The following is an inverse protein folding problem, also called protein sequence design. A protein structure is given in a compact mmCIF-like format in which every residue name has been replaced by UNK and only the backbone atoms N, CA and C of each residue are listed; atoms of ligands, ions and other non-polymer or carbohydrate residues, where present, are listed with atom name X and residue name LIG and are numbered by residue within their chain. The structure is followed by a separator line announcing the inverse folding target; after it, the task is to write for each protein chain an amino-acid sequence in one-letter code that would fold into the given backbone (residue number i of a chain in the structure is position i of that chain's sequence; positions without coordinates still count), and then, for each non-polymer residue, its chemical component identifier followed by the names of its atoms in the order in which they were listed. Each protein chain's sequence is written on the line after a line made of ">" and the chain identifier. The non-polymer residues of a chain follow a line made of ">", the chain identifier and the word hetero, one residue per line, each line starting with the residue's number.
data_IF_237877059066
#
_entry.id   IF_237877059066
#
_cell.length_a   1.000
_cell.length_b   1.000
_cell.length_c   1.000
_cell.angle_alpha   90.00
_cell.angle_beta   90.00
_cell.angle_gamma   90.00
#
_symmetry.space_group_name_H-M   'P 1'
#
loop_
_entity.id
_entity.type
_entity.pdbx_description
1 polymer ?
#
# COMPACT_ATOMS: atom_id res chain seq x y z
N UNK A 1 18.35 -10.68 -18.62
CA UNK A 1 16.79 -10.41 -18.85
C UNK A 1 16.54 -9.35 -18.87
N UNK A 2 15.45 -8.74 -19.61
CA UNK A 2 14.52 -7.33 -19.83
C UNK A 2 13.22 -7.61 -18.75
N UNK A 3 13.53 -6.78 -17.66
CA UNK A 3 11.82 -6.63 -16.70
C UNK A 3 10.88 -5.63 -18.07
N UNK A 4 9.52 -6.18 -17.55
CA UNK A 4 8.73 -4.74 -17.43
C UNK A 4 8.94 -3.52 -17.03
N UNK A 5 8.27 -2.67 -17.30
CA UNK A 5 8.59 -1.09 -17.02
C UNK A 5 8.01 -1.01 -15.26
N UNK A 6 6.98 -1.84 -15.16
CA UNK A 6 6.48 -2.20 -13.43
C UNK A 6 7.54 -2.90 -12.59
N UNK A 7 8.11 -4.11 -13.19
CA UNK A 7 8.70 -4.58 -12.39
C UNK A 7 10.19 -4.47 -12.28
N UNK A 8 11.00 -3.58 -12.99
CA UNK A 8 11.70 -2.55 -12.95
C UNK A 8 12.01 -1.57 -11.90
N UNK A 9 10.62 -0.71 -12.20
CA UNK A 9 10.61 0.07 -10.93
C UNK A 9 10.39 -0.83 -9.66
N UNK A 10 9.38 -1.72 -9.36
CA UNK A 10 9.86 -2.53 -8.04
C UNK A 10 11.35 -2.83 -7.82
N UNK A 11 11.88 -3.27 -8.77
CA UNK A 11 13.27 -3.85 -8.58
C UNK A 11 13.95 -2.78 -8.31
N UNK A 12 14.06 -1.66 -8.64
CA UNK A 12 14.52 -0.17 -8.29
C UNK A 12 14.79 0.03 -6.78
N UNK A 13 13.16 -0.06 -6.18
CA UNK A 13 12.96 -0.09 -4.70
C UNK A 13 13.69 -0.74 -3.88
N UNK A 14 13.76 -2.27 -3.72
CA UNK A 14 14.53 -3.21 -3.52
C UNK A 14 16.14 -2.83 -3.39
N UNK A 15 16.32 -2.80 -1.74
CA UNK A 15 17.69 -2.01 -0.93
C UNK A 15 18.75 -3.15 -1.22
N UNK A 16 20.02 -2.55 -2.20
CA UNK A 16 21.47 -3.63 -2.03
C UNK A 16 21.38 -4.25 -1.07
N UNK A 17 21.99 -5.21 -1.37
CA UNK A 17 22.92 -6.70 -0.17
C UNK A 17 21.47 -7.16 0.60
N UNK A 18 19.70 -6.94 0.77
CA UNK A 18 19.06 -7.54 1.39
C UNK A 18 18.86 -8.53 0.60
N UNK A 19 18.47 -10.17 1.71
CA UNK A 19 17.13 -10.94 1.20
C UNK A 19 16.70 -10.80 0.73
N UNK A 20 16.13 -11.09 -0.32
CA UNK A 20 14.44 -11.04 -0.89
C UNK A 20 13.65 -12.33 -0.48
N UNK A 21 12.49 -11.88 -0.75
CA UNK A 21 11.33 -12.75 -0.55
C UNK A 21 10.12 -11.68 -1.06
N UNK A 22 10.16 -12.98 -2.51
CA UNK A 22 8.72 -12.90 -3.43
C UNK A 22 7.73 -13.48 -3.07
N UNK A 23 6.46 -12.79 -2.62
CA UNK A 23 5.32 -12.98 -2.83
C UNK A 23 4.61 -12.99 -3.80
N UNK A 24 3.76 -13.97 -4.27
CA UNK A 24 3.31 -13.80 -5.64
C UNK A 24 4.29 -13.77 -6.84
N UNK A 25 5.41 -14.75 -7.05
CA UNK A 25 6.48 -14.89 -7.64
C UNK A 25 6.19 -14.72 -9.03
N UNK A 26 4.93 -15.47 -9.56
CA UNK A 26 4.38 -15.51 -10.52
C UNK A 26 5.55 -16.61 -11.93
N UNK A 27 6.14 -15.87 -12.63
CA UNK A 27 7.58 -17.00 -13.22
C UNK A 27 9.07 -16.47 -12.62
N UNK A 28 8.67 -16.04 -11.40
CA UNK A 28 9.94 -15.92 -10.91
C UNK A 28 10.80 -14.54 -11.93
N UNK A 29 10.73 -13.96 -12.09
CA UNK A 29 11.06 -12.51 -13.09
C UNK A 29 12.23 -11.38 -12.43
N UNK A 30 11.40 -11.04 -11.11
CA UNK A 30 11.78 -10.13 -10.46
C UNK A 30 13.06 -10.60 -9.26
N UNK A 31 13.62 -11.93 -8.98
CA UNK A 31 14.47 -12.37 -8.01
C UNK A 31 15.34 -12.75 -8.55
N UNK A 32 15.04 -13.30 -10.14
CA UNK A 32 16.11 -14.04 -11.09
C UNK A 32 16.71 -12.34 -11.79
N UNK A 33 16.24 -11.60 -12.26
CA UNK A 33 16.88 -10.10 -12.24
C UNK A 33 17.62 -9.66 -11.39
N UNK A 34 16.98 -9.83 -10.12
CA UNK A 34 17.71 -9.09 -8.89
C UNK A 34 19.36 -9.76 -8.62
N UNK A 35 18.99 -11.01 -8.62
CA UNK A 35 20.73 -11.88 -8.63
C UNK A 35 21.42 -11.60 -9.99
N UNK A 36 21.36 -11.50 -10.90
CA UNK A 36 22.06 -11.19 -12.22
C UNK A 36 22.60 -10.01 -12.29
N UNK A 37 21.60 -8.79 -11.56
CA UNK A 37 22.48 -7.53 -11.17
C UNK A 37 23.38 -7.31 -10.17
N UNK A 38 23.30 -9.07 -9.77
CA UNK A 38 23.69 -8.97 -8.11
C UNK A 38 23.64 -7.90 -7.08
N UNK A 39 22.03 -7.55 -7.00
CA UNK A 39 21.84 -6.37 -5.80
C UNK A 39 21.46 -7.09 -4.75
N UNK A 40 21.25 -8.39 -5.17
CA UNK A 40 20.85 -9.04 -3.82
C UNK A 40 21.90 -10.35 -3.94
N UNK A 41 22.03 -11.02 -2.78
CA UNK A 41 22.47 -11.96 -2.36
C UNK A 41 21.91 -13.44 -2.63
N UNK A 42 20.59 -13.41 -2.07
CA UNK A 42 19.31 -14.80 -2.31
C UNK A 42 18.07 -13.96 -1.95
N UNK A 43 17.27 -15.31 -2.88
CA UNK A 43 15.78 -15.34 -2.45
C UNK A 43 14.91 -15.87 -2.20
N UNK A 44 13.82 -15.77 -1.88
CA UNK A 44 13.17 -16.64 -1.88
C UNK A 44 11.70 -16.61 -2.53
N UNK A 45 11.32 -17.46 -3.86
CA UNK A 45 10.16 -17.00 -4.57
C UNK A 45 9.40 -18.07 -4.43
N UNK A 46 8.15 -17.44 -3.56
CA UNK A 46 6.99 -17.51 -3.27
C UNK A 46 5.49 -17.71 -4.30
N UNK A 47 4.97 -18.56 -3.83
CA UNK A 47 3.53 -18.84 -5.24
C UNK A 47 2.12 -19.58 -4.01
N UNK A 48 0.92 -19.59 -4.25
CA UNK A 48 0.21 -20.28 -4.01
C UNK A 48 -0.47 -21.38 -4.69
N UNK A 49 -0.13 -21.24 -5.63
CA UNK A 49 -0.64 -22.04 -6.83
C UNK A 49 0.89 -22.92 -7.41
N UNK A 50 0.68 -24.13 -7.74
CA UNK A 50 1.81 -25.03 -8.50
C UNK A 50 1.92 -24.79 -9.39
N UNK A 51 1.29 -24.41 -10.46
CA UNK A 51 1.47 -23.97 -12.12
C UNK A 51 3.18 -22.76 -11.90
N UNK A 52 2.17 -21.23 -11.48
CA UNK A 52 3.20 -20.34 -11.46
C UNK A 52 4.97 -20.74 -10.56
N UNK A 53 4.85 -21.70 -9.36
CA UNK A 53 5.71 -21.75 -9.40
C UNK A 53 6.56 -23.01 -9.67
N UNK A 54 6.07 -23.59 -10.68
CA UNK A 54 7.03 -24.45 -11.62
C UNK A 54 6.98 -23.84 -12.92
N UNK A 55 6.51 -22.76 -13.17
CA UNK A 55 7.40 -21.28 -14.23
C UNK A 55 8.38 -21.05 -13.39
N UNK A 56 8.11 -20.67 -12.52
CA UNK A 56 9.34 -19.72 -11.72
C UNK A 56 10.88 -20.92 -11.40
N UNK A 57 10.35 -22.32 -11.59
CA UNK A 57 11.67 -23.07 -11.15
C UNK A 57 12.37 -23.28 -12.27
N UNK A 58 11.72 -23.79 -13.13
CA UNK A 58 12.01 -23.51 -14.57
C UNK A 58 12.68 -22.79 -15.01
N UNK A 59 12.61 -21.45 -15.28
CA UNK A 59 13.11 -20.14 -15.21
C UNK A 59 14.20 -19.93 -14.65
N UNK A 60 14.12 -20.43 -13.52
CA UNK A 60 15.36 -19.88 -12.42
C UNK A 60 16.36 -21.10 -12.83
N UNK A 61 16.44 -22.68 -13.13
CA UNK A 61 16.88 -23.18 -13.61
C UNK A 61 17.31 -22.91 -15.13
N UNK A 62 16.77 -22.19 -15.89
CA UNK A 62 16.94 -21.94 -17.17
C UNK A 62 18.28 -20.84 -17.01
N UNK A 63 18.58 -20.07 -15.87
CA UNK A 63 19.45 -19.43 -15.94
C UNK A 63 21.14 -19.41 -14.99
N UNK A 64 20.68 -21.30 -14.07
CA UNK A 64 21.87 -21.55 -13.45
C UNK A 64 21.37 -20.86 -11.74
N UNK A 65 20.29 -20.63 -11.26
CA UNK A 65 20.39 -19.69 -10.69
C UNK A 65 19.83 -20.64 -9.21
N UNK A 66 19.95 -22.31 -9.16
CA UNK A 66 19.37 -22.45 -8.06
C UNK A 66 19.73 -22.34 -6.50
N UNK A 67 20.90 -22.12 -6.91
CA UNK A 67 22.04 -22.08 -5.77
C UNK A 67 21.26 -20.42 -4.99
N UNK A 68 20.98 -19.99 -5.30
CA UNK A 68 20.83 -18.22 -5.25
C UNK A 68 18.95 -18.23 -4.98
N UNK A 69 18.55 -19.12 -5.50
CA UNK A 69 16.80 -18.58 -5.61
C UNK A 69 15.96 -20.29 -4.83
N UNK A 70 15.71 -19.97 -3.62
CA UNK A 70 14.63 -21.02 -3.30
C UNK A 70 13.34 -20.75 -3.85
N UNK A 71 12.48 -21.34 -4.00
CA UNK A 71 11.12 -21.65 -4.36
C UNK A 71 10.31 -21.97 -3.39
N UNK A 72 9.15 -21.69 -2.84
CA UNK A 72 8.18 -22.37 -1.79
C UNK A 72 6.65 -22.07 -2.34
N UNK A 73 6.15 -23.30 -2.28
CA UNK A 73 4.67 -23.32 -2.24
C UNK A 73 4.10 -22.55 -0.95
N UNK A 74 3.11 -21.49 -1.21
CA UNK A 74 2.87 -20.50 0.44
C UNK A 74 1.54 -20.25 0.06
N UNK A 75 0.60 -19.47 0.93
CA UNK A 75 -0.76 -18.64 0.84
C UNK A 75 -0.10 -17.76 1.96
N UNK A 76 0.72 -16.64 0.94
CA UNK A 76 1.10 -15.17 2.00
C UNK A 76 2.64 -15.98 2.46
N UNK A 77 2.36 -15.50 3.58
CA UNK A 77 3.51 -15.88 4.44
C UNK A 77 4.24 -17.28 5.70
N UNK A 78 2.88 -17.81 5.58
CA UNK A 78 2.73 -19.12 6.27
C UNK A 78 3.69 -20.11 6.42
N UNK A 79 4.21 -20.18 4.96
CA UNK A 79 5.70 -21.07 4.53
C UNK A 79 6.64 -20.33 4.77
N UNK A 80 6.82 -19.40 5.38
CA UNK A 80 7.92 -18.47 6.11
C UNK A 80 8.24 -18.42 7.62
N UNK A 81 9.73 -18.30 7.69
CA UNK A 81 9.91 -18.03 9.44
C UNK A 81 10.67 -16.82 9.90
N UNK A 82 10.50 -15.94 10.53
CA UNK A 82 10.72 -14.86 10.94
C UNK A 82 12.66 -14.44 10.69
N UNK A 83 13.18 -13.72 10.49
CA UNK A 83 14.22 -13.49 9.68
C UNK A 83 14.95 -14.44 8.29
N UNK A 84 14.45 -15.17 7.86
CA UNK A 84 14.47 -15.80 6.35
C UNK A 84 14.49 -14.63 5.19
N UNK A 85 14.51 -13.39 5.32
CA UNK A 85 14.70 -12.07 4.40
C UNK A 85 14.31 -11.03 5.11
N UNK A 86 15.08 -9.92 4.19
CA UNK A 86 15.13 -8.72 4.71
C UNK A 86 14.83 -7.61 4.20
N UNK A 87 13.80 -8.18 3.02
CA UNK A 87 12.74 -7.31 2.33
C UNK A 87 11.94 -8.16 1.82
N UNK A 88 10.66 -7.65 1.67
CA UNK A 88 9.54 -8.58 1.50
C UNK A 88 9.31 -8.09 0.04
N UNK A 89 8.45 -8.29 -1.04
CA UNK A 89 7.92 -7.62 -2.26
C UNK A 89 6.51 -8.42 -2.31
N UNK A 90 5.31 -7.70 -2.12
CA UNK A 90 4.09 -7.73 -2.50
C UNK A 90 3.76 -7.18 -3.61
N UNK A 91 3.47 -8.32 -4.77
CA UNK A 91 3.24 -7.20 -6.52
C UNK A 91 1.80 -7.72 -7.08
N UNK A 92 1.38 -6.78 -7.79
CA UNK A 92 0.10 -7.23 -8.52
C UNK A 92 -1.22 -7.79 -8.04
N UNK A 93 -1.46 -7.65 -6.76
CA UNK A 93 -2.10 -7.95 -5.71
C UNK A 93 -3.28 -6.78 -5.59
N UNK A 94 -4.66 -7.56 -5.15
CA UNK A 94 -5.34 -6.33 -4.63
C UNK A 94 -5.31 -5.87 -3.25
N UNK A 95 -5.25 -4.83 -2.66
CA UNK A 95 -5.22 -4.21 -1.32
C UNK A 95 -5.65 -4.80 -0.57
N UNK A 96 -6.91 -5.75 -0.62
CA UNK A 96 -7.68 -6.67 0.53
C UNK A 96 -6.82 -7.69 0.90
N UNK A 97 -6.56 -8.31 -0.26
CA UNK A 97 -5.87 -9.56 0.04
C UNK A 97 -4.43 -9.72 0.53
N UNK A 98 -3.62 -8.45 0.09
CA UNK A 98 -2.44 -7.85 0.53
C UNK A 98 -2.55 -7.53 2.03
N UNK A 99 -3.73 -6.77 2.51
CA UNK A 99 -3.74 -6.87 4.10
C UNK A 99 -3.99 -7.76 4.75
N UNK A 100 -4.65 -9.15 4.12
CA UNK A 100 -5.04 -10.28 4.63
C UNK A 100 -3.89 -11.03 5.02
N UNK A 101 -2.59 -11.03 3.78
CA UNK A 101 -1.56 -11.61 3.42
C UNK A 101 -0.61 -11.12 4.92
N UNK A 102 -0.02 -9.70 5.00
CA UNK A 102 0.43 -8.86 6.02
C UNK A 102 -0.12 -9.34 7.53
N UNK A 103 -1.88 -9.10 7.31
CA UNK A 103 -2.33 -9.42 9.16
C UNK A 103 -2.15 -11.03 9.40
N UNK A 104 -2.17 -12.06 8.49
CA UNK A 104 -1.98 -13.44 8.97
C UNK A 104 -0.60 -13.97 8.94
N UNK A 105 0.30 -12.85 8.69
CA UNK A 105 1.34 -13.21 8.44
C UNK A 105 2.47 -12.31 9.76
N UNK A 106 1.63 -11.79 10.73
CA UNK A 106 2.20 -10.34 11.37
C UNK A 106 3.74 -10.80 11.95
N UNK A 107 3.53 -11.96 12.74
CA UNK A 107 4.74 -12.02 13.15
C UNK A 107 5.90 -12.46 12.48
N UNK A 108 6.09 -12.68 10.93
CA UNK A 108 7.09 -12.85 9.85
C UNK A 108 7.37 -11.56 9.74
N UNK A 109 6.02 -10.94 8.97
CA UNK A 109 6.14 -9.81 8.57
C UNK A 109 7.29 -9.11 9.24
N UNK A 110 6.94 -8.55 10.73
CA UNK A 110 7.59 -7.69 11.63
C UNK A 110 9.19 -8.21 11.87
N UNK A 111 9.32 -8.73 11.23
CA UNK A 111 11.27 -9.12 10.92
C UNK A 111 11.47 -8.84 9.75
N UNK A 112 11.12 -7.96 8.95
CA UNK A 112 11.66 -7.74 7.43
C UNK A 112 11.93 -6.21 8.08
N UNK A 113 13.36 -6.04 7.13
CA UNK A 113 13.49 -4.44 7.81
C UNK A 113 13.08 -3.06 6.19
N UNK A 114 12.38 -3.93 5.50
CA UNK A 114 11.88 -2.90 4.71
C UNK A 114 10.78 -3.92 3.65
N UNK A 115 9.46 -3.14 3.22
CA UNK A 115 8.27 -3.93 2.11
C UNK A 115 8.40 -3.04 1.07
N UNK A 116 8.38 -3.93 0.01
CA UNK A 116 8.01 -2.97 -1.39
C UNK A 116 6.24 -3.77 -2.06
N UNK A 117 5.86 -2.60 -1.66
CA UNK A 117 4.52 -3.06 -1.92
C UNK A 117 3.80 -2.43 -3.06
N UNK A 118 2.95 -2.96 -4.08
CA UNK A 118 2.44 -2.95 -5.27
C UNK A 118 0.93 -3.15 -5.32
N UNK A 119 0.26 -2.37 -4.74
CA UNK A 119 -1.06 -2.84 -4.95
C UNK A 119 -2.28 -2.21 -6.40
N UNK A 120 -3.30 -3.12 -6.29
CA UNK A 120 -3.78 -2.82 -7.61
C UNK A 120 -5.38 -2.62 -7.36
N UNK A 121 -5.76 -2.49 -6.54
CA UNK A 121 -7.57 -2.13 -5.74
C UNK A 121 -7.40 -1.22 -4.50
N UNK A 122 -8.27 -0.22 -4.38
CA UNK A 122 -8.29 0.07 -3.22
C UNK A 122 -7.19 0.38 -2.16
N UNK A 123 -6.21 1.32 -2.80
CA UNK A 123 -4.93 2.02 -2.62
C UNK A 123 -5.05 3.08 -1.70
N UNK A 124 -5.99 4.02 -1.69
CA UNK A 124 -6.08 4.62 -0.35
C UNK A 124 -6.36 4.10 1.05
N UNK A 125 -7.06 2.84 1.05
CA UNK A 125 -7.34 2.44 1.64
C UNK A 125 -6.40 1.18 2.61
N UNK A 126 -5.48 1.22 1.04
CA UNK A 126 -4.17 0.37 1.68
C UNK A 126 -3.44 1.26 2.15
N UNK A 127 -2.71 2.39 2.42
CA UNK A 127 -1.96 3.05 2.25
C UNK A 127 -2.36 3.51 4.25
N UNK A 128 -3.26 3.90 4.21
CA UNK A 128 -4.31 3.93 5.53
C UNK A 128 -3.61 2.52 6.49
N UNK A 129 -4.10 1.32 6.18
CA UNK A 129 -4.04 0.59 6.38
C UNK A 129 -2.14 0.04 7.22
N UNK A 130 -1.52 0.38 6.33
CA UNK A 130 0.28 0.18 6.12
C UNK A 130 0.23 1.30 7.30
N UNK A 131 -0.19 2.38 7.15
CA UNK A 131 0.78 3.40 8.48
C UNK A 131 0.00 3.23 9.81
N UNK A 132 -2.01 2.76 9.68
CA UNK A 132 -2.46 2.10 11.07
C UNK A 132 -1.27 1.12 11.63
N UNK A 133 -0.53 0.08 10.85
CA UNK A 133 -0.26 -1.22 11.60
C UNK A 133 1.24 -0.94 11.89
N UNK A 134 2.18 0.60 12.36
CA UNK A 134 3.23 1.61 12.47
C UNK A 134 4.40 1.27 11.63
N UNK A 135 3.88 1.15 9.85
CA UNK A 135 4.71 1.03 8.81
C UNK A 135 4.95 2.50 8.38
N UNK A 136 6.12 3.21 8.24
CA UNK A 136 6.51 4.30 7.39
C UNK A 136 6.42 4.06 5.91
N UNK A 137 5.46 4.73 4.84
CA UNK A 137 6.18 4.74 3.50
C UNK A 137 6.95 6.08 3.35
N UNK A 138 8.24 5.31 2.86
CA UNK A 138 9.72 6.02 2.73
C UNK A 138 10.11 6.64 1.17
N UNK A 139 9.35 5.70 0.23
CA UNK A 139 10.06 6.05 -1.34
C UNK A 139 8.44 5.85 -1.64
N UNK A 140 7.99 6.14 -3.18
CA UNK A 140 6.84 5.98 -3.59
C UNK A 140 7.26 5.95 -5.33
N UNK A 141 6.66 5.29 -6.32
CA UNK A 141 6.97 5.09 -7.37
C UNK A 141 5.63 5.01 -7.99
N UNK A 142 5.58 5.70 -9.38
CA UNK A 142 4.33 5.37 -10.28
C UNK A 142 5.08 5.17 -11.93
N UNK A 143 4.54 4.05 -12.05
CA UNK A 143 4.68 3.73 -13.71
C UNK A 143 3.11 3.65 -14.80
N UNK A 144 3.34 3.33 -15.96
CA UNK A 144 2.46 3.96 -16.63
C UNK A 144 2.86 2.55 -17.78
N UNK A 145 1.93 1.19 -17.66
CA UNK A 145 2.18 0.21 -18.45
C UNK A 145 1.09 0.29 -19.32
N UNK A 146 1.33 -0.07 -20.53
CA UNK A 146 -0.30 -0.75 -21.37
C UNK A 146 -1.83 -0.18 -21.18
N UNK A 147 -1.46 1.59 -20.55
CA UNK A 147 -2.86 2.40 -20.67
C UNK A 147 -3.04 1.97 -19.30
N UNK A 148 -2.15 1.12 -18.31
CA UNK A 148 -2.84 1.24 -16.59
C UNK A 148 -1.48 2.15 -16.02
N UNK A 149 -1.85 2.70 -14.65
CA UNK A 149 -1.44 3.13 -14.18
C UNK A 149 -0.90 2.15 -12.48
N UNK A 150 0.14 2.02 -12.33
CA UNK A 150 0.92 0.97 -11.30
C UNK A 150 1.88 1.99 -10.06
N UNK A 151 0.80 2.24 -9.00
CA UNK A 151 1.43 3.03 -7.93
C UNK A 151 2.16 1.88 -7.03
N UNK A 152 3.83 2.64 -6.40
CA UNK A 152 4.49 1.05 -5.60
C UNK A 152 4.63 2.00 -4.52
N UNK A 153 4.91 1.82 -3.59
CA UNK A 153 5.64 1.90 -2.44
C UNK A 153 6.51 0.84 -1.58
N UNK A 154 7.33 1.48 -0.78
CA UNK A 154 8.38 1.22 -0.05
C UNK A 154 8.28 1.63 1.56
N UNK A 155 7.81 0.76 2.36
CA UNK A 155 7.78 0.78 3.32
C UNK A 155 9.02 0.55 4.71
N UNK A 156 8.98 1.23 5.36
CA UNK A 156 9.89 0.32 6.38
C UNK A 156 9.17 0.86 7.81
N UNK A 157 9.22 -0.02 8.97
CA UNK A 157 9.09 -0.02 10.22
C UNK A 157 9.95 1.09 10.51
N UNK A 158 8.34 2.40 10.81
CA UNK A 158 8.39 3.41 11.55
C UNK A 158 9.44 2.73 13.49
N UNK A 159 10.43 3.51 13.21
CA UNK A 159 10.96 3.64 14.82
C UNK A 159 10.34 3.81 15.86
N UNK A 160 9.46 2.57 16.16
CA UNK A 160 9.33 2.61 17.62
C UNK A 160 10.11 3.54 18.65
N UNK A 161 9.38 4.63 19.18
CA UNK A 161 10.43 5.06 20.48
C UNK A 161 10.78 4.32 21.02
N UNK A 162 12.32 3.47 21.23
CA UNK A 162 12.21 2.24 21.65
C UNK A 162 12.41 2.51 23.35
N UNK A 163 11.27 2.28 23.96
CA UNK A 163 10.55 2.26 25.18
C UNK A 163 11.74 1.81 26.34
N UNK A 164 12.73 0.67 25.63
CA UNK A 164 13.96 0.43 26.24
C UNK A 164 15.15 1.10 26.38
N UNK A 165 14.89 2.46 25.83
CA UNK A 165 16.10 3.73 26.10
C UNK A 165 16.08 3.85 27.67
N UNK A 166 14.46 3.65 28.20
CA UNK A 166 14.41 4.57 29.46
C UNK A 166 14.66 3.88 30.29
N UNK A 167 14.87 2.32 30.52
CA UNK A 167 14.87 1.62 31.53
C UNK A 167 16.44 1.48 32.06
N UNK A 168 17.08 2.77 32.51
CA UNK A 168 18.30 3.08 33.69
C UNK A 168 18.59 4.32 34.04
N UNK A 169 16.90 4.94 34.36
CA UNK A 169 16.60 6.08 35.60
C UNK A 169 15.86 5.76 36.21
N UNK A 170 15.78 4.50 37.45
CA UNK A 170 14.55 4.65 38.47
C UNK A 170 14.39 5.67 38.74
N UNK A 171 13.13 6.34 39.36
CA UNK A 171 12.81 7.40 40.34
C UNK A 171 11.54 8.16 40.00
N UNK A 172 10.88 7.95 40.92
CA UNK A 172 9.51 7.91 41.16
C UNK A 172 8.63 8.59 39.76
N UNK A 173 7.08 7.65 39.92
CA UNK A 173 6.01 7.53 39.47
C UNK A 173 5.24 8.92 39.68
N UNK A 174 4.92 9.38 38.55
CA UNK A 174 3.89 11.19 38.74
C UNK A 174 3.00 10.47 37.56
N UNK A 175 1.69 10.52 37.71
CA UNK A 175 0.72 10.30 36.82
C UNK A 175 0.44 11.67 36.87
N UNK A 176 0.70 12.02 35.15
CA UNK A 176 0.48 12.67 34.57
C UNK A 176 -0.85 12.26 33.75
N UNK A 177 -2.90 12.58 34.44
CA UNK A 177 -3.48 12.80 34.14
C UNK A 177 -3.79 13.99 33.21
N UNK A 178 -3.96 14.19 31.86
CA UNK A 178 -3.85 15.21 31.59
C UNK A 178 -5.45 15.14 30.59
N UNK A 179 -6.59 15.89 31.89
CA UNK A 179 -7.99 15.69 31.39
C UNK A 179 -8.34 17.10 30.80
N UNK A 180 -7.33 17.65 29.65
CA UNK A 180 -7.87 18.59 28.87
C UNK A 180 -7.91 18.14 27.83
N UNK A 181 -7.77 17.52 27.04
CA UNK A 181 -7.73 17.16 25.51
C UNK A 181 -8.76 16.84 24.92
N UNK A 182 -10.04 16.74 25.66
CA UNK A 182 -11.20 16.64 25.12
C UNK A 182 -12.07 17.32 25.13
N UNK A 183 -11.88 18.70 25.05
CA UNK A 183 -12.83 20.17 25.46
C UNK A 183 -12.39 20.90 23.81
N UNK A 184 -12.26 20.49 22.91
CA UNK A 184 -11.93 21.42 21.91
C UNK A 184 -11.96 21.16 20.86
N UNK A 185 -13.16 19.83 20.66
CA UNK A 185 -14.09 19.43 19.37
C UNK A 185 -15.02 19.31 19.39
N UNK A 186 -15.95 20.23 19.97
CA UNK A 186 -17.73 20.29 20.24
C UNK A 186 -18.17 22.08 19.97
N UNK A 187 -18.27 22.51 18.68
CA UNK A 187 -19.73 22.72 18.77
C UNK A 187 -20.18 22.62 16.91
N UNK A 188 -20.58 21.13 16.86
CA UNK A 188 -21.59 21.20 15.83
C UNK A 188 -22.67 20.10 15.48
N UNK A 189 -22.18 19.21 16.30
CA UNK A 189 -23.21 18.30 16.64
C UNK A 189 -24.68 18.21 17.13
N UNK A 190 -25.16 19.90 17.88
CA UNK A 190 -26.42 20.21 18.43
C UNK A 190 -27.24 20.24 17.78
N UNK A 191 -27.43 20.90 16.22
CA UNK A 191 -28.11 21.08 15.09
C UNK A 191 -29.10 20.17 14.38
N UNK A 192 -28.73 18.68 14.91
CA UNK A 192 -29.38 17.54 13.78
C UNK A 192 -29.88 16.50 14.67
N UNK A 193 -30.43 17.02 15.01
CA UNK A 193 -31.86 16.26 15.81
C UNK A 193 -32.03 15.02 15.87
N UNK A 194 -30.29 14.06 16.14
CA UNK A 194 -30.72 12.68 15.95
C UNK A 194 -30.35 11.67 17.56
N UNK A 195 -31.98 11.42 17.76
CA UNK A 195 -31.67 10.36 18.96
C UNK A 195 -30.87 9.08 18.67
N UNK A 196 -30.17 8.99 19.25
CA UNK A 196 -29.67 7.69 19.38
C UNK A 196 -30.50 6.35 19.61
N UNK A 197 -30.33 5.40 18.43
CA UNK A 197 -31.13 3.91 19.04
C UNK A 197 -29.79 3.42 18.48
N UNK A 198 -29.23 2.67 19.38
CA UNK A 198 -28.50 1.47 19.37
C UNK A 198 -29.28 0.41 18.52
N UNK A 199 -28.73 0.38 17.45
CA UNK A 199 -29.09 -1.13 17.04
C UNK A 199 -27.97 -1.67 15.91
N UNK A 200 -26.56 -2.36 15.95
CA UNK A 200 -25.90 -2.52 15.00
C UNK A 200 -26.12 -2.27 13.85
N UNK A 201 -25.52 -1.10 13.37
CA UNK A 201 -25.16 -1.47 11.77
C UNK A 201 -23.97 -0.90 11.49
N UNK A 202 -22.76 -1.95 11.14
CA UNK A 202 -21.46 -1.71 10.94
C UNK A 202 -21.65 -0.96 9.21
N UNK A 203 -21.90 0.80 9.80
CA UNK A 203 -21.74 1.18 8.94
C UNK A 203 -21.47 3.01 9.17
N UNK A 204 -20.61 3.05 9.89
CA UNK A 204 -20.19 4.52 9.74
C UNK A 204 -19.23 5.20 8.96
N UNK A 205 -20.19 6.27 8.28
CA UNK A 205 -18.98 7.00 6.83
C UNK A 205 -17.53 7.03 7.47
N UNK A 206 -16.56 5.71 6.35
CA UNK A 206 -15.56 6.02 6.73
C UNK A 206 -14.74 7.56 6.39
N UNK A 207 -14.21 7.69 7.48
CA UNK A 207 -13.49 9.18 7.34
C UNK A 207 -12.89 9.33 6.18
N UNK A 208 -13.27 10.30 5.39
CA UNK A 208 -12.74 11.30 4.00
C UNK A 208 -11.15 10.50 4.04
N UNK A 209 -10.55 10.61 2.76
CA UNK A 209 -8.92 10.22 2.59
C UNK A 209 -8.73 11.44 2.45
N UNK A 210 -7.52 11.27 2.56
CA UNK A 210 -6.31 12.61 3.08
C UNK A 210 -5.97 12.19 1.00
N UNK A 211 -5.12 13.61 0.88
CA UNK A 211 -4.81 13.65 -0.29
C UNK A 211 -3.76 12.44 -0.62
N UNK A 212 -2.63 12.47 0.40
CA UNK A 212 -1.64 11.74 0.96
C UNK A 212 -1.84 10.09 0.65
N UNK A 213 -3.40 10.13 1.54
CA UNK A 213 -3.77 8.44 1.34
C UNK A 213 -4.37 8.19 -0.20
N UNK A 214 -4.86 9.25 -0.59
CA UNK A 214 -5.63 9.16 -2.42
C UNK A 214 -4.30 8.67 -3.42
N UNK A 215 -3.62 9.53 -2.90
CA UNK A 215 -2.72 10.23 -4.76
C UNK A 215 -0.85 9.42 -4.12
N UNK A 216 -0.58 9.16 -2.55
CA UNK A 216 1.09 8.82 -2.51
C UNK A 216 1.70 10.84 -2.24
N UNK A 217 2.32 10.29 -0.66
CA UNK A 217 2.77 11.39 0.05
C UNK A 217 3.89 12.14 -0.56
N UNK A 218 4.72 10.77 -1.12
CA UNK A 218 6.11 11.07 -2.23
C UNK A 218 5.54 11.74 -3.79
N UNK A 219 4.76 11.14 -4.64
CA UNK A 219 4.52 10.93 -5.46
C UNK A 219 3.94 12.47 -6.01
N UNK A 220 3.07 13.35 -4.76
CA UNK A 220 2.45 15.00 -4.67
C UNK A 220 3.68 15.50 -4.40
N UNK A 221 4.46 15.37 -3.44
CA UNK A 221 5.48 16.12 -3.13
C UNK A 221 6.55 16.36 -4.71
N UNK A 222 7.01 15.54 -5.11
CA UNK A 222 7.86 15.26 -5.93
C UNK A 222 7.34 16.06 -7.55
N UNK A 223 6.21 16.02 -7.33
CA UNK A 223 5.33 16.24 -8.44
C UNK A 223 5.36 15.20 -9.51
N UNK A 224 4.78 14.26 -9.37
CA UNK A 224 5.53 12.75 -10.03
C UNK A 224 4.61 12.95 -11.84
N UNK A 225 5.03 12.73 -12.77
CA UNK A 225 4.65 13.22 -14.09
C UNK A 225 3.85 12.33 -14.00
N UNK A 226 4.15 10.72 -14.28
CA UNK A 226 2.89 9.32 -13.97
C UNK A 226 1.66 10.16 -13.32
N UNK A 227 1.78 10.69 -12.00
CA UNK A 227 0.81 10.27 -11.13
C UNK A 227 -0.37 12.16 -11.77
N UNK A 228 0.75 13.12 -12.69
CA UNK A 228 0.17 14.12 -13.28
C UNK A 228 -0.78 13.36 -14.38
N UNK A 229 -0.37 12.93 -14.94
CA UNK A 229 -1.37 12.32 -16.07
C UNK A 229 -2.23 10.75 -15.72
N UNK A 230 -2.62 10.20 -14.88
CA UNK A 230 -3.18 9.78 -14.13
C UNK A 230 -4.80 10.88 -13.40
N UNK A 231 -3.95 11.74 -12.83
CA UNK A 231 -4.93 12.81 -11.87
C UNK A 231 -5.60 13.40 -13.64
N UNK A 232 -5.11 14.10 -14.32
CA UNK A 232 -5.73 14.45 -15.82
C UNK A 232 -6.76 13.48 -16.16
N UNK A 233 -6.67 12.50 -16.50
CA UNK A 233 -7.68 11.14 -17.15
C UNK A 233 -8.26 11.14 -15.98
N UNK A 234 -8.55 10.64 -14.66
CA UNK A 234 -9.47 10.42 -13.53
C UNK A 234 -10.34 11.96 -13.88
N UNK A 235 -9.75 12.78 -13.49
CA UNK A 235 -10.88 14.25 -14.09
C UNK A 235 -11.45 14.05 -14.64
N UNK A 236 -10.93 13.87 -16.18
CA UNK A 236 -11.91 13.82 -17.33
C UNK A 236 -12.88 12.64 -16.97
N UNK A 237 -12.79 11.32 -16.28
CA UNK A 237 -14.28 10.38 -16.45
C UNK A 237 -14.67 10.81 -15.58
N UNK A 238 -14.34 11.16 -14.32
CA UNK A 238 -15.03 11.67 -13.24
C UNK A 238 -16.38 12.82 -13.83
N UNK A 239 -15.96 13.85 -14.18
CA UNK A 239 -16.99 14.75 -15.30
C UNK A 239 -17.62 14.11 -16.14
N UNK A 240 -17.11 13.10 -17.04
CA UNK A 240 -18.22 12.17 -17.57
C UNK A 240 -19.23 11.54 -16.84
N UNK A 241 -18.82 11.07 -15.88
CA UNK A 241 -19.97 10.43 -14.81
C UNK A 241 -20.56 11.04 -14.14
N UNK A 242 -20.31 12.46 -13.92
CA UNK A 242 -21.28 13.64 -13.25
C UNK A 242 -22.26 13.69 -14.16
N UNK A 243 -22.29 13.86 -15.52
CA UNK A 243 -22.59 14.57 -16.59
C UNK A 243 -23.89 13.53 -16.94
N UNK A 244 -23.58 11.93 -16.71
CA UNK A 244 -24.36 10.84 -17.14
C UNK A 244 -25.68 11.12 -15.68
N UNK A 245 -25.05 11.03 -14.91
CA UNK A 245 -25.96 10.46 -13.72
C UNK A 245 -26.61 12.12 -13.47
N UNK A 246 -26.22 13.29 -13.94
CA UNK A 246 -26.95 13.94 -13.47
C UNK A 246 -28.38 14.24 -14.55
N UNK A 247 -28.05 13.58 -15.92
CA UNK A 247 -29.12 13.61 -17.09
C UNK A 247 -29.97 11.81 -16.12
N UNK A 248 -29.67 11.69 -15.51
CA UNK A 248 -30.34 9.99 -14.92
C UNK A 248 -31.46 10.46 -14.17
N UNK A 249 -32.57 9.73 -14.57
CA UNK A 249 -33.76 9.89 -13.31
C UNK A 249 -33.62 10.13 -12.22
N UNK A 250 -34.27 11.05 -11.19
CA UNK A 250 -33.40 11.10 -9.83
C UNK A 250 -33.95 10.14 -8.90
N UNK A 251 -33.34 9.16 -9.01
CA UNK A 251 -33.38 8.27 -7.96
C UNK A 251 -32.72 8.71 -6.54
N UNK A 252 -33.04 7.97 -5.27
CA UNK A 252 -31.78 8.38 -4.06
C UNK A 252 -30.07 8.03 -4.17
N UNK A 253 -30.19 6.88 -4.83
CA UNK A 253 -29.16 6.13 -5.33
C UNK A 253 -28.23 6.95 -6.30
N UNK A 254 -29.03 7.36 -6.91
CA UNK A 254 -27.98 8.24 -8.15
C UNK A 254 -27.71 9.65 -7.23
N UNK A 255 -28.75 9.53 -6.53
CA UNK A 255 -28.17 11.33 -5.18
C UNK A 255 -27.06 10.84 -4.42
N UNK A 256 -27.15 9.45 -4.12
CA UNK A 256 -25.45 9.45 -3.04
C UNK A 256 -24.46 9.06 -4.06
N UNK A 257 -24.81 8.80 -5.29
CA UNK A 257 -23.75 8.70 -6.06
C UNK A 257 -22.97 9.48 -6.27
N UNK A 258 -23.61 10.51 -6.79
CA UNK A 258 -23.68 12.02 -7.37
C UNK A 258 -22.48 12.68 -6.09
N UNK A 259 -22.65 12.59 -4.84
CA UNK A 259 -21.84 12.99 -4.02
C UNK A 259 -20.37 12.53 -4.00
N UNK A 260 -20.57 11.18 -4.28
CA UNK A 260 -19.69 10.54 -4.11
C UNK A 260 -18.42 10.35 -4.75
N UNK A 261 -18.95 10.94 -6.02
CA UNK A 261 -18.12 10.97 -7.46
C UNK A 261 -17.48 12.55 -7.72
N UNK A 262 -18.51 13.80 -6.83
CA UNK A 262 -18.12 14.86 -6.20
C UNK A 262 -17.18 15.02 -5.56
N UNK A 263 -17.08 14.63 -4.58
CA UNK A 263 -15.71 14.22 -3.76
C UNK A 263 -14.77 13.70 -3.93
N UNK A 264 -14.71 12.69 -5.08
CA UNK A 264 -13.53 11.79 -5.86
C UNK A 264 -13.22 13.17 -6.54
N UNK A 265 -14.01 14.17 -7.25
CA UNK A 265 -13.58 14.99 -8.37
C UNK A 265 -12.68 16.01 -7.08
N UNK A 266 -13.32 16.53 -6.07
CA UNK A 266 -12.32 17.36 -5.53
C UNK A 266 -11.15 17.03 -4.93
N UNK A 267 -11.39 15.97 -4.70
CA UNK A 267 -9.81 15.22 -4.26
C UNK A 267 -8.57 15.45 -5.60
N UNK A 268 -9.25 15.26 -6.60
CA UNK A 268 -8.59 15.00 -7.76
C UNK A 268 -7.97 16.46 -8.39
N UNK A 269 -8.97 17.17 -8.01
CA UNK A 269 -8.63 18.92 -8.25
C UNK A 269 -7.87 19.46 -7.26
N UNK A 270 -8.04 18.81 -6.16
CA UNK A 270 -7.14 19.17 -5.16
C UNK A 270 -5.39 19.06 -5.70
N UNK A 271 -5.20 17.69 -5.78
CA UNK A 271 -4.28 17.08 -6.14
C UNK A 271 -3.65 17.60 -7.25
N UNK A 272 -4.28 18.14 -8.80
CA UNK A 272 -3.78 18.62 -9.77
C UNK A 272 -2.94 19.88 -9.26
N UNK A 273 -4.05 21.04 -8.39
CA UNK A 273 -3.46 22.33 -7.96
C UNK A 273 -2.16 22.26 -7.14
N UNK A 274 -1.81 21.23 -6.86
CA UNK A 274 -0.24 20.67 -6.70
C UNK A 274 0.96 21.28 -7.38
N UNK A 275 0.54 20.77 -8.86
CA UNK A 275 1.63 20.78 -10.04
C UNK A 275 1.25 22.47 -10.70
N UNK A 276 0.62 23.12 -10.55
CA UNK A 276 0.28 24.39 -10.87
C UNK A 276 0.82 25.59 -10.38
N UNK A 277 1.40 25.24 -9.33
CA UNK A 277 2.14 26.42 -8.21
C UNK A 277 3.51 25.79 -8.16
#
# INVERSE_FOLDING_TARGET
>A
MQLSLRLSAIADLVTEGNRLVDVGCDHGYLPVYLIQQKKIPSAIAMDVRKGPLSRAQEHIRQYGLEEYIQTRLSDGLEGLKAGEGDTLVIAGMGGPLMERILTDGRSVRDSFSELILQPQSDIPHFRRFIQSEGWEITEEKMVEEDGKFYPMMRVVYGEKCSWDSFGKAAGSLQECTDENAIEAASPVISELGLENKEQGVSGLPKAPYTLEEAFGKYLLQEKNPVLYRYLQRESRIRAQILEQLEAAPKAEAVTVRILEVKEEAQLIAAALAKYEG
#
